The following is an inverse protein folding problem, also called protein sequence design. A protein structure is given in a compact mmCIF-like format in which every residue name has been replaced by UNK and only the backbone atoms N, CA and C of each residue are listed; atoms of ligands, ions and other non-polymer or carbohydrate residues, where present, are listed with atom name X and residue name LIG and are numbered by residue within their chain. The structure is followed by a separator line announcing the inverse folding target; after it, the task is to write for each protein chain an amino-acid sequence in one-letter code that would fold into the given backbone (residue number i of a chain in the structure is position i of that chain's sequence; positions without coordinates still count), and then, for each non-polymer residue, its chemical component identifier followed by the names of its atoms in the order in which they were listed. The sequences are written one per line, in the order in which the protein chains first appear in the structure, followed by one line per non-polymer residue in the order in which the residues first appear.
data_IF_919594367603
#
_entry.id   IF_919594367603
#
_cell.length_a   1.000
_cell.length_b   1.000
_cell.length_c   1.000
_cell.angle_alpha   90.00
_cell.angle_beta   90.00
_cell.angle_gamma   90.00
#
_symmetry.space_group_name_H-M   'P 1'
#
loop_
_entity.id
_entity.type
_entity.pdbx_description
1 polymer ?
#
# COMPACT_ATOMS: atom_id res chain seq x y z
N UNK A 1 -4.21 8.00 12.83
CA UNK A 1 -5.11 7.81 11.83
C UNK A 1 -4.90 6.39 11.09
N UNK A 2 -3.63 6.23 10.22
CA UNK A 2 -3.04 4.91 9.95
C UNK A 2 -3.32 3.79 10.94
N UNK A 3 -2.78 4.18 12.02
CA UNK A 3 -2.79 2.84 13.34
C UNK A 3 -3.93 2.93 13.52
N UNK A 4 -5.23 3.72 13.87
CA UNK A 4 -6.42 3.17 14.12
C UNK A 4 -6.95 2.38 12.92
N UNK A 5 -6.54 2.43 11.99
CA UNK A 5 -7.38 1.98 10.05
C UNK A 5 -6.96 0.37 11.02
N UNK A 6 -7.94 -0.50 10.88
CA UNK A 6 -8.32 -2.12 10.57
C UNK A 6 -7.11 -2.35 9.26
N UNK A 7 -6.82 -1.40 8.42
CA UNK A 7 -6.08 -2.08 7.26
C UNK A 7 -5.59 -0.67 6.85
N UNK A 8 -4.19 -0.38 7.81
CA UNK A 8 -3.49 0.71 7.84
C UNK A 8 -2.18 0.36 6.57
N UNK A 9 -2.24 1.34 5.55
CA UNK A 9 -1.13 0.78 4.77
C UNK A 9 -0.72 1.90 4.12
N UNK A 10 0.90 1.92 4.38
CA UNK A 10 1.83 3.13 4.39
C UNK A 10 2.19 2.44 2.50
N UNK A 11 3.08 3.37 1.74
CA UNK A 11 4.16 3.59 0.55
C UNK A 11 5.07 3.29 0.95
N UNK A 12 6.26 3.01 0.02
CA UNK A 12 7.52 2.31 0.07
C UNK A 12 8.47 3.79 0.57
N UNK A 13 7.82 4.96 -0.55
CA UNK A 13 8.61 6.14 -0.47
C UNK A 13 7.62 7.12 0.61
N UNK A 14 6.72 6.66 1.51
CA UNK A 14 6.11 7.60 2.59
C UNK A 14 7.18 7.23 3.53
N UNK A 15 7.04 8.29 4.75
CA UNK A 15 7.47 8.34 5.99
C UNK A 15 7.40 7.53 6.40
N UNK A 16 8.89 7.56 7.13
CA UNK A 16 9.39 6.35 8.09
C UNK A 16 8.46 6.13 9.21
N UNK A 17 7.73 7.06 9.63
CA UNK A 17 6.74 7.23 11.10
C UNK A 17 5.36 6.39 10.65
N UNK A 18 5.55 6.54 9.40
CA UNK A 18 3.89 6.22 8.65
C UNK A 18 3.92 4.54 8.48
N UNK A 19 5.52 4.23 8.00
CA UNK A 19 5.94 3.02 7.94
C UNK A 19 5.81 1.81 9.34
N UNK A 20 5.92 2.96 9.97
CA UNK A 20 6.20 2.12 11.23
C UNK A 20 5.03 1.57 12.00
N UNK A 21 3.95 2.46 11.93
CA UNK A 21 2.29 2.13 12.44
C UNK A 21 1.56 1.47 11.32
N UNK A 22 2.14 0.98 10.11
CA UNK A 22 0.89 0.99 9.01
C UNK A 22 1.01 -0.93 9.41
N UNK A 23 0.02 -1.56 9.38
CA UNK A 23 -0.13 -3.46 9.07
C UNK A 23 0.51 -3.57 7.60
N UNK A 24 0.33 -2.61 6.47
CA UNK A 24 1.18 -3.34 5.29
C UNK A 24 1.94 -2.25 5.02
N UNK A 25 3.28 -2.44 3.94
CA UNK A 25 3.51 -1.48 3.09
C UNK A 25 3.99 -1.93 1.60
N UNK A 26 3.36 -0.84 1.12
CA UNK A 26 2.94 -1.72 -0.29
C UNK A 26 4.18 -0.18 -1.15
N UNK A 27 4.37 -0.73 -2.82
CA UNK A 27 5.34 -0.16 -3.57
C UNK A 27 5.09 1.88 -3.67
N UNK A 28 6.49 2.29 -3.84
CA UNK A 28 6.09 3.50 -4.05
C UNK A 28 5.09 4.15 -4.74
N UNK A 29 4.56 5.41 -4.60
CA UNK A 29 3.84 5.99 -5.85
C UNK A 29 3.97 5.96 -7.10
N UNK A 30 5.10 6.10 -7.74
CA UNK A 30 5.51 6.17 -9.49
C UNK A 30 5.23 4.48 -9.44
N UNK A 31 5.46 3.57 -8.80
CA UNK A 31 4.62 2.08 -9.32
C UNK A 31 3.54 1.53 -9.11
N UNK A 32 2.74 2.73 -9.00
CA UNK A 32 1.30 1.93 -8.59
C UNK A 32 0.97 1.52 -7.49
N UNK A 33 1.97 1.67 -6.60
CA UNK A 33 1.55 1.25 -5.16
C UNK A 33 0.13 0.79 -4.40
N UNK A 34 -0.62 1.72 -4.80
CA UNK A 34 -2.28 1.54 -3.97
C UNK A 34 -2.51 0.64 -5.21
N UNK A 35 -2.78 0.71 -6.07
CA UNK A 35 -3.49 -0.34 -7.25
C UNK A 35 -3.01 -1.20 -7.49
N UNK A 36 -1.43 -1.97 -6.77
CA UNK A 36 -0.85 -2.71 -6.52
C UNK A 36 -1.67 -3.67 -5.55
N UNK A 37 -1.31 -3.01 -4.30
CA UNK A 37 -2.01 -3.44 -3.24
C UNK A 37 -3.46 -3.72 -3.23
N UNK A 38 -4.75 -2.48 -3.65
CA UNK A 38 -5.88 -3.05 -3.74
C UNK A 38 -5.48 -4.23 -4.87
N UNK A 39 -5.19 -4.43 -5.95
CA UNK A 39 -5.69 -5.80 -6.57
C UNK A 39 -5.17 -7.29 -5.83
N UNK A 40 -4.20 -7.35 -5.07
CA UNK A 40 -3.36 -8.77 -4.26
C UNK A 40 -4.80 -8.82 -3.12
N UNK A 41 -5.00 -7.54 -2.62
CA UNK A 41 -6.00 -7.34 -1.76
C UNK A 41 -7.45 -8.29 -1.95
N UNK A 42 -7.81 -7.56 -3.13
CA UNK A 42 -9.68 -8.19 -3.46
C UNK A 42 -8.98 -9.21 -4.91
N UNK A 43 -8.08 -9.88 -4.71
CA UNK A 43 -7.60 -10.33 -5.76
C UNK A 43 -8.08 -10.01 -7.22
N UNK A 44 -8.00 -9.17 -7.55
CA UNK A 44 -8.79 -8.69 -8.78
C UNK A 44 -8.16 -9.01 -10.02
N UNK A 45 -6.91 -9.98 -9.95
CA UNK A 45 -6.33 -10.41 -11.52
C UNK A 45 -6.08 -9.07 -12.14
N UNK A 46 -5.99 -8.19 -11.97
CA UNK A 46 -5.88 -6.82 -13.31
C UNK A 46 -4.72 -7.07 -13.58
N UNK A 47 -4.15 -6.97 -14.84
CA UNK A 47 -2.45 -6.77 -15.31
C UNK A 47 -2.38 -5.42 -15.28
N UNK A 48 -1.09 -4.99 -14.48
CA UNK A 48 -0.09 -3.82 -14.82
C UNK A 48 0.98 -3.65 -15.29
N UNK A 49 0.88 -2.59 -16.20
CA UNK A 49 2.18 -2.57 -17.43
C UNK A 49 2.70 -1.43 -16.49
N UNK A 50 3.95 -1.78 -16.24
CA UNK A 50 5.06 -1.01 -15.66
C UNK A 50 5.87 -0.17 -16.50
#
# INVERSE_FOLDING_TARGET
MIEYARHGVAMENGLQELKDVANNITFNNNEDGIGRYLNDFFNLNIRYYC
#
